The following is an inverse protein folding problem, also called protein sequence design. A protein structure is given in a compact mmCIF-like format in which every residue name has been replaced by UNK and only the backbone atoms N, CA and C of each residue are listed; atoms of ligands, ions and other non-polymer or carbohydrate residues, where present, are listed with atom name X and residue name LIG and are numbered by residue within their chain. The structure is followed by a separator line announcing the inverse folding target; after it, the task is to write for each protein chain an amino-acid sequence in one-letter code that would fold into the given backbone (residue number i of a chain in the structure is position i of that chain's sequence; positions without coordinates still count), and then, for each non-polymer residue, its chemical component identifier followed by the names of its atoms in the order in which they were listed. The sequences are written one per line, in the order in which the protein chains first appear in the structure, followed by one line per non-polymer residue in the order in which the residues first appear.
data_IF_595602201909
#
_entry.id   IF_595602201909
#
_cell.length_a   1.000
_cell.length_b   1.000
_cell.length_c   1.000
_cell.angle_alpha   90.00
_cell.angle_beta   90.00
_cell.angle_gamma   90.00
#
_symmetry.space_group_name_H-M   'P 1'
#
loop_
_entity.id
_entity.type
_entity.pdbx_description
1 polymer ?
#
# COMPACT_ATOMS: atom_id res chain seq x y z
N UNK A 1 -8.60 -34.02 -2.89
CA UNK A 1 -7.96 -32.81 -2.48
C UNK A 1 -8.25 -33.15 -0.79
N UNK A 2 -7.41 -33.43 -0.32
CA UNK A 2 -7.56 -34.02 1.53
C UNK A 2 -7.99 -32.34 2.03
N UNK A 3 -9.04 -32.69 3.03
CA UNK A 3 -9.52 -31.53 4.02
C UNK A 3 -8.35 -30.89 5.02
N UNK A 4 -7.10 -31.33 5.50
CA UNK A 4 -5.85 -31.21 5.66
C UNK A 4 -5.00 -30.23 4.49
N UNK A 5 -5.27 -30.51 3.09
CA UNK A 5 -4.45 -29.84 2.27
C UNK A 5 -5.27 -28.00 1.92
N UNK A 6 -6.51 -28.26 1.95
CA UNK A 6 -7.64 -27.28 1.61
C UNK A 6 -7.68 -25.87 3.57
N UNK A 7 -7.12 -26.44 4.16
CA UNK A 7 -6.70 -25.74 5.40
C UNK A 7 -5.12 -25.08 5.63
N UNK A 8 -4.21 -25.75 4.95
CA UNK A 8 -3.13 -25.47 4.67
C UNK A 8 -3.02 -24.55 3.85
N UNK A 9 -3.84 -24.77 2.56
CA UNK A 9 -3.78 -23.80 1.16
C UNK A 9 -4.91 -21.89 2.20
N UNK A 10 -5.53 -22.09 2.78
CA UNK A 10 -6.31 -21.26 3.51
C UNK A 10 -5.26 -20.33 4.59
N UNK A 11 -4.62 -21.22 5.06
CA UNK A 11 -3.28 -20.46 6.45
C UNK A 11 -2.43 -19.68 5.15
N UNK A 12 -1.89 -20.62 4.30
CA UNK A 12 -0.64 -19.87 3.56
C UNK A 12 -1.46 -18.68 2.88
N UNK A 13 -2.33 -18.60 2.26
CA UNK A 13 -3.45 -17.37 1.81
C UNK A 13 -3.53 -16.22 2.90
N UNK A 14 -3.68 -16.29 3.57
CA UNK A 14 -4.26 -15.96 5.01
C UNK A 14 -2.92 -14.89 4.74
N UNK A 15 -1.51 -15.63 5.33
CA UNK A 15 -0.17 -15.41 5.84
C UNK A 15 0.42 -14.49 4.63
N UNK A 16 -0.14 -14.60 3.38
CA UNK A 16 0.14 -13.80 2.26
C UNK A 16 -0.32 -12.65 2.34
N UNK A 17 -1.55 -12.57 2.51
CA UNK A 17 -1.96 -11.20 2.21
C UNK A 17 -1.70 -10.38 3.68
N UNK A 18 -1.65 -11.06 5.12
CA UNK A 18 -1.08 -9.89 5.80
C UNK A 18 0.65 -9.92 5.66
N UNK A 19 1.20 -10.47 5.05
CA UNK A 19 2.67 -10.14 4.95
C UNK A 19 2.23 -8.80 3.78
N UNK A 20 1.55 -8.81 2.91
CA UNK A 20 1.68 -8.07 1.49
C UNK A 20 0.93 -6.82 2.12
N UNK A 21 0.00 -6.63 3.14
CA UNK A 21 -0.57 -5.49 3.65
C UNK A 21 0.56 -4.91 4.75
N UNK A 22 1.41 -5.49 5.16
CA UNK A 22 2.33 -5.00 6.38
C UNK A 22 3.38 -4.39 5.22
N UNK A 23 3.76 -5.57 4.19
CA UNK A 23 4.75 -4.92 3.79
C UNK A 23 4.49 -3.40 2.69
N UNK A 24 3.31 -3.33 1.96
CA UNK A 24 2.37 -2.12 1.73
C UNK A 24 2.34 -0.66 2.61
N UNK A 25 2.59 -1.04 4.20
CA UNK A 25 1.79 -0.20 4.79
C UNK A 25 4.02 0.45 5.37
N UNK A 26 4.68 -0.64 5.20
CA UNK A 26 5.37 -0.28 5.59
C UNK A 26 6.12 0.56 4.19
N UNK A 27 6.45 0.57 3.08
CA UNK A 27 6.18 0.96 2.36
C UNK A 27 5.98 2.62 2.22
N UNK A 28 4.52 2.60 2.28
CA UNK A 28 3.70 3.65 2.12
C UNK A 28 4.16 4.65 3.01
N UNK A 29 4.43 4.28 4.48
CA UNK A 29 4.39 5.21 5.47
C UNK A 29 6.25 5.16 5.54
N UNK A 30 7.11 5.21 4.39
CA UNK A 30 8.42 5.57 4.26
C UNK A 30 9.22 4.77 5.38
N UNK A 31 8.74 3.24 5.65
CA UNK A 31 9.79 2.44 7.02
C UNK A 31 10.71 1.81 5.64
N UNK A 32 10.50 1.00 4.82
CA UNK A 32 11.03 0.81 3.42
C UNK A 32 11.21 2.00 2.28
N UNK A 33 12.40 2.65 2.33
CA UNK A 33 13.02 3.63 1.28
C UNK A 33 12.41 2.89 -0.14
N UNK A 34 12.41 4.14 -0.72
CA UNK A 34 12.32 3.94 -2.13
C UNK A 34 13.84 3.03 -2.72
N UNK A 35 13.44 1.98 -3.45
CA UNK A 35 15.58 1.77 -4.11
C UNK A 35 15.86 0.62 -2.66
N UNK A 36 14.80 0.14 -1.55
CA UNK A 36 15.69 -0.08 -0.64
C UNK A 36 15.70 -2.00 -0.91
N UNK A 37 16.67 -3.10 -0.68
CA UNK A 37 16.32 -4.71 -1.09
C UNK A 37 15.64 -4.51 0.13
N UNK A 38 14.73 -5.93 -0.72
CA UNK A 38 14.11 -6.76 0.43
C UNK A 38 14.28 -8.53 -0.04
N UNK A 39 14.52 -8.66 1.65
CA UNK A 39 15.30 -10.42 1.31
C UNK A 39 13.93 -10.72 1.96
N UNK A 40 13.58 -12.06 1.20
CA UNK A 40 13.20 -12.78 1.57
C UNK A 40 12.79 -13.63 2.97
N UNK A 41 14.65 -14.19 2.98
CA UNK A 41 14.87 -14.25 4.64
C UNK A 41 14.53 -13.63 5.20
N UNK A 42 15.50 -12.45 5.19
CA UNK A 42 14.69 -11.40 6.40
C UNK A 42 13.65 -11.30 7.14
N UNK A 43 12.70 -10.87 6.17
CA UNK A 43 11.40 -10.54 6.19
C UNK A 43 10.30 -11.82 7.06
N UNK A 44 10.91 -12.97 6.40
CA UNK A 44 9.99 -14.28 6.95
C UNK A 44 10.65 -14.31 8.37
N UNK A 45 12.23 -14.18 8.92
CA UNK A 45 12.29 -14.12 10.06
C UNK A 45 11.87 -12.95 10.85
N UNK A 46 11.36 -12.34 10.49
CA UNK A 46 11.11 -10.49 11.25
C UNK A 46 9.88 -11.47 11.71
N UNK A 47 8.89 -11.86 10.62
CA UNK A 47 7.53 -12.37 10.96
C UNK A 47 7.29 -13.77 11.62
N UNK A 48 8.64 -14.27 11.56
CA UNK A 48 8.46 -15.65 12.13
C UNK A 48 7.47 -16.61 11.18
N UNK A 49 7.72 -16.32 10.24
CA UNK A 49 6.91 -17.20 8.73
C UNK A 49 7.91 -17.92 8.13
N UNK A 50 7.47 -19.16 7.48
CA UNK A 50 8.12 -19.48 5.86
C UNK A 50 8.44 -18.58 4.83
N UNK A 51 9.22 -18.27 4.01
CA UNK A 51 9.48 -17.75 2.81
C UNK A 51 8.68 -17.84 2.01
N UNK A 52 7.83 -18.63 1.38
CA UNK A 52 6.65 -19.32 0.51
C UNK A 52 5.65 -17.99 0.32
N UNK A 53 4.57 -17.52 1.79
CA UNK A 53 4.18 -16.85 1.92
C UNK A 53 5.00 -15.07 1.58
N UNK A 54 6.12 -15.08 2.05
CA UNK A 54 6.63 -13.94 1.79
C UNK A 54 6.94 -13.56 0.17
N UNK A 55 7.25 -14.71 -0.43
CA UNK A 55 7.66 -14.68 -2.30
C UNK A 55 6.67 -14.50 -2.93
N UNK A 56 5.27 -15.22 -2.57
CA UNK A 56 3.68 -14.34 -2.77
C UNK A 56 3.42 -13.09 -2.72
N UNK A 57 3.47 -12.67 -1.64
CA UNK A 57 3.35 -10.99 -0.99
C UNK A 57 4.02 -9.85 -1.96
N UNK A 58 5.70 -10.42 -2.18
CA UNK A 58 6.35 -9.71 -3.04
C UNK A 58 5.66 -9.65 -4.79
N UNK A 59 5.46 -10.66 -5.46
CA UNK A 59 4.58 -10.77 -6.58
C UNK A 59 3.49 -10.06 -6.45
N UNK A 60 2.51 -10.19 -5.01
CA UNK A 60 1.54 -9.19 -5.35
C UNK A 60 2.01 -7.75 -5.23
N UNK A 61 2.78 -7.44 -4.96
CA UNK A 61 3.39 -5.82 -4.07
C UNK A 61 4.41 -5.66 -5.66
N UNK A 62 4.40 -6.50 -6.33
CA UNK A 62 4.97 -6.03 -7.92
C UNK A 62 4.12 -5.88 -8.92
N UNK A 63 3.02 -6.96 -9.30
CA UNK A 63 1.86 -6.54 -9.57
C UNK A 63 1.16 -5.05 -9.68
N UNK A 64 1.31 -4.45 -8.36
CA UNK A 64 0.51 -3.23 -7.83
C UNK A 64 2.01 -2.24 -8.11
N UNK A 65 2.82 -2.89 -8.78
CA UNK A 65 4.29 -1.67 -8.70
C UNK A 65 4.94 -0.67 -7.70
N UNK A 66 4.54 -1.85 -6.41
CA UNK A 66 5.19 -1.15 -5.74
C UNK A 66 6.93 -1.48 -5.34
N UNK A 67 7.27 -2.82 -5.73
CA UNK A 67 8.82 -3.57 -6.09
C UNK A 67 8.85 -3.76 -7.26
N UNK A 68 10.03 -4.47 -7.42
CA UNK A 68 10.55 -4.65 -9.11
C UNK A 68 11.81 -5.78 -8.58
N UNK A 69 11.54 -6.78 -9.62
CA UNK A 69 12.30 -7.49 -9.35
C UNK A 69 13.50 -7.58 -10.15
N UNK A 70 14.78 -7.28 -9.87
CA UNK A 70 15.62 -6.69 -10.50
C UNK A 70 17.24 -8.32 -10.48
N UNK A 71 16.84 -8.40 -11.67
CA UNK A 71 17.76 -9.98 -12.44
C UNK A 71 19.21 -9.89 -11.96
N UNK A 72 19.28 -11.29 -10.55
CA UNK A 72 21.10 -11.11 -9.95
C UNK A 72 20.72 -10.16 -9.11
N UNK A 73 19.50 -9.36 -8.76
CA UNK A 73 19.65 -7.90 -7.48
C UNK A 73 18.42 -8.55 -6.83
N UNK A 74 17.41 -9.48 -6.59
CA UNK A 74 16.44 -9.73 -6.15
C UNK A 74 15.49 -8.84 -5.91
N UNK A 75 14.64 -8.50 -5.09
CA UNK A 75 13.48 -7.86 -5.01
C UNK A 75 13.76 -6.29 -4.39
N UNK A 76 13.42 -5.17 -4.56
CA UNK A 76 13.45 -3.32 -4.28
C UNK A 76 12.44 -3.04 -4.26
N UNK A 77 12.09 -1.91 -3.21
CA UNK A 77 11.03 -1.17 -3.47
C UNK A 77 11.54 -0.31 -4.70
N UNK A 78 10.24 0.05 -4.99
CA UNK A 78 10.01 0.73 -6.85
C UNK A 78 10.38 2.22 -6.44
N UNK A 79 11.42 2.50 -6.65
CA UNK A 79 11.56 3.73 -6.77
C UNK A 79 11.26 4.51 -8.70
N UNK A 80 10.80 5.23 -8.07
CA UNK A 80 9.95 6.67 -9.15
C UNK A 80 10.90 7.89 -9.33
N UNK A 81 10.98 7.99 -10.55
CA UNK A 81 11.95 9.06 -10.67
C UNK A 81 10.44 10.75 -11.17
N UNK A 82 11.09 11.93 -10.78
CA UNK A 82 9.93 13.24 -10.76
C UNK A 82 9.14 12.99 -12.21
N UNK A 83 9.67 12.76 -12.63
CA UNK A 83 8.64 12.44 -14.35
C UNK A 83 7.72 11.71 -14.41
N UNK A 84 8.22 10.45 -13.72
CA UNK A 84 7.18 9.43 -13.83
C UNK A 84 5.83 9.78 -12.96
N UNK A 85 6.43 10.78 -11.32
CA UNK A 85 5.39 10.85 -10.72
C UNK A 85 4.56 12.18 -10.98
N UNK A 86 4.86 12.85 -11.89
CA UNK A 86 4.37 13.61 -12.88
C UNK A 86 2.98 13.24 -13.44
N UNK A 87 3.50 12.16 -14.77
CA UNK A 87 2.70 11.41 -15.23
C UNK A 87 1.49 10.92 -14.60
N UNK A 88 2.00 10.06 -13.45
CA UNK A 88 1.16 9.48 -12.44
C UNK A 88 -0.27 10.57 -12.18
N UNK A 89 0.47 11.57 -11.42
CA UNK A 89 -0.84 12.42 -10.87
C UNK A 89 -1.17 13.62 -12.18
N UNK A 90 -1.11 13.46 -13.33
CA UNK A 90 -1.47 14.16 -13.96
C UNK A 90 -2.91 13.31 -14.56
N UNK A 91 -2.69 12.29 -14.60
CA UNK A 91 -3.59 11.28 -14.83
C UNK A 91 -4.75 10.65 -13.69
N UNK A 92 -4.17 10.83 -12.25
CA UNK A 92 -4.93 10.98 -10.76
C UNK A 92 -5.95 11.96 -10.54
N UNK A 93 -4.83 13.68 -10.69
CA UNK A 93 -6.06 14.64 -10.49
C UNK A 93 -6.90 14.67 -11.23
N UNK A 94 -7.44 14.33 -12.93
CA UNK A 94 -8.78 14.44 -13.44
C UNK A 94 -9.52 13.59 -12.58
N UNK A 95 -8.84 12.23 -11.95
CA UNK A 95 -10.12 10.71 -12.02
C UNK A 95 -10.62 11.17 -10.35
N UNK A 96 -9.72 12.11 -9.63
CA UNK A 96 -10.24 12.17 -7.83
C UNK A 96 -11.69 13.79 -8.30
N UNK A 97 -11.16 13.88 -9.14
CA UNK A 97 -12.25 15.27 -9.91
C UNK A 97 -13.49 14.61 -9.74
N UNK A 98 -13.29 13.55 -10.42
CA UNK A 98 -14.64 13.06 -11.33
C UNK A 98 -15.20 12.06 -10.10
N UNK A 99 -14.39 10.99 -9.58
CA UNK A 99 -14.84 10.93 -8.04
C UNK A 99 -15.22 11.60 -7.36
N UNK A 100 -15.42 12.46 -6.82
CA UNK A 100 -15.38 13.61 -5.84
C UNK A 100 -17.05 14.11 -6.80
N UNK A 101 -17.01 14.33 -7.85
CA UNK A 101 -17.99 15.09 -8.36
C UNK A 101 -19.28 13.81 -8.56
N UNK A 102 -19.11 12.63 -8.32
CA UNK A 102 -20.00 11.72 -8.53
C UNK A 102 -20.16 10.87 -6.96
N UNK A 103 -19.41 11.23 -6.03
CA UNK A 103 -19.82 11.00 -4.81
C UNK A 103 -20.34 11.71 -4.03
N UNK A 104 -20.11 13.36 -4.59
CA UNK A 104 -21.24 14.61 -3.84
C UNK A 104 -22.73 14.14 -4.47
N UNK A 105 -23.16 13.21 -5.38
CA UNK A 105 -24.04 13.40 -6.09
C UNK A 105 -25.27 12.36 -4.96
N UNK A 106 -24.24 11.34 -4.33
CA UNK A 106 -24.89 10.67 -3.42
C UNK A 106 -24.80 10.46 -1.96
N UNK A 107 -24.06 11.43 -1.64
CA UNK A 107 -23.70 11.84 -0.38
C UNK A 107 -24.67 12.26 0.70
N UNK A 108 -25.02 11.47 1.93
CA UNK A 108 -25.85 11.69 2.59
C UNK A 108 -24.94 12.77 3.44
N UNK A 109 -26.22 13.72 4.45
CA UNK A 109 -25.45 14.77 5.26
C UNK A 109 -24.09 14.48 6.40
N UNK A 110 -24.79 13.21 6.70
CA UNK A 110 -23.48 12.90 7.88
C UNK A 110 -22.19 11.87 7.26
N UNK A 111 -22.71 11.68 6.09
CA UNK A 111 -21.21 11.12 5.31
C UNK A 111 -20.29 11.89 5.00
N UNK A 112 -21.12 13.20 4.54
CA UNK A 112 -20.44 14.70 3.78
C UNK A 112 -19.71 15.22 5.49
N UNK A 113 -20.16 14.86 6.79
CA UNK A 113 -19.36 15.83 7.43
C UNK A 113 -18.54 14.84 8.31
N UNK A 114 -18.79 13.42 7.99
CA UNK A 114 -17.42 12.52 8.33
C UNK A 114 -15.77 13.04 7.35
N UNK A 115 -16.44 13.46 5.84
CA UNK A 115 -15.44 13.54 5.11
C UNK A 115 -14.86 14.80 5.48
N UNK A 116 -15.46 15.78 5.44
CA UNK A 116 -15.21 16.87 5.80
C UNK A 116 -13.94 17.12 7.41
N UNK A 117 -14.53 16.38 8.45
CA UNK A 117 -13.68 16.26 9.25
C UNK A 117 -12.23 15.40 9.24
N UNK A 118 -11.99 14.59 8.19
CA UNK A 118 -10.46 13.55 7.89
C UNK A 118 -10.05 15.18 6.98
N UNK A 119 -10.97 15.54 5.65
CA UNK A 119 -10.03 16.59 5.57
C UNK A 119 -9.65 17.58 6.00
N UNK A 120 -9.88 18.36 7.14
CA UNK A 120 -9.30 19.09 8.04
C UNK A 120 -8.53 18.35 9.04
N UNK A 121 -8.74 17.34 9.77
CA UNK A 121 -7.25 16.64 9.89
C UNK A 121 -6.21 16.58 9.09
N UNK A 122 -6.33 15.87 7.68
CA UNK A 122 -4.74 15.66 7.28
C UNK A 122 -4.65 17.52 6.92
N UNK A 123 -5.31 18.37 6.53
CA UNK A 123 -4.86 20.10 6.36
C UNK A 123 -4.07 20.29 7.38
N UNK A 124 -4.72 20.05 8.41
CA UNK A 124 -3.26 19.99 9.89
C UNK A 124 -2.40 19.27 9.98
N UNK A 125 -2.72 18.83 9.27
CA UNK A 125 -0.97 17.69 9.36
C UNK A 125 0.16 18.33 8.19
N UNK A 126 -0.47 18.81 6.69
CA UNK A 126 0.20 19.29 6.06
C UNK A 126 0.88 20.67 6.56
N UNK A 127 -0.05 21.51 7.44
CA UNK A 127 0.13 23.01 8.14
C UNK A 127 1.55 22.58 9.03
N UNK A 128 1.06 21.60 9.48
CA UNK A 128 2.87 21.05 10.91
C UNK A 128 3.93 20.29 9.87
N UNK A 129 3.34 19.77 8.47
CA UNK A 129 4.52 19.19 7.90
C UNK A 129 4.46 17.70 8.41
N UNK A 130 3.95 17.52 8.89
CA UNK A 130 3.81 15.59 9.51
C UNK A 130 3.28 14.94 8.05
N UNK A 131 4.32 14.75 7.36
CA UNK A 131 4.02 13.68 6.64
C UNK A 131 3.81 12.38 6.79
N UNK A 132 4.11 11.78 7.90
CA UNK A 132 4.00 10.00 8.04
C UNK A 132 2.17 9.96 8.65
N UNK A 133 2.08 11.02 9.44
CA UNK A 133 0.57 11.26 10.15
C UNK A 133 -0.63 11.42 8.74
N UNK A 134 -0.21 12.07 7.74
CA UNK A 134 -0.47 12.99 6.57
C UNK A 134 -1.18 11.54 5.83
N UNK A 135 -0.11 10.77 5.46
CA UNK A 135 0.07 9.56 4.66
C UNK A 135 -0.49 8.30 5.31
N UNK A 136 -0.65 8.26 6.70
CA UNK A 136 -1.82 7.17 7.24
C UNK A 136 -3.46 7.65 7.34
N UNK A 137 -3.65 8.97 7.44
CA UNK A 137 -5.12 9.58 7.00
C UNK A 137 -5.02 9.51 5.69
N UNK A 138 -4.28 9.22 4.96
CA UNK A 138 -4.69 9.33 3.47
C UNK A 138 -4.86 8.00 2.64
N UNK A 139 -4.49 7.20 3.74
CA UNK A 139 -4.32 5.94 3.41
C UNK A 139 -5.72 5.55 4.01
N UNK A 140 -6.03 5.76 4.93
CA UNK A 140 -7.56 5.58 5.58
C UNK A 140 -8.82 5.82 5.10
N UNK A 141 -8.12 7.05 4.01
CA UNK A 141 -9.31 8.04 3.04
C UNK A 141 -9.82 7.23 1.99
N UNK A 142 -8.60 6.33 1.40
CA UNK A 142 -8.46 5.88 -0.13
C UNK A 142 -9.14 4.84 -0.51
#
# INVERSE_FOLDING_TARGET
MSSHDAIALLRTQSLTNLVHEELEQRIATGQLLPGAPLREAAIATDMGISRGPVREAFRMLEERGLVMFEKNCGVRVRQLDLQQATQIYQVRIPLEGLIGELVTRTLTSEAGEQVRQVLDQMAEKVAHQDVPAYTELNFRFS
#
